data_IF_882339966149
#
_entry.id   IF_882339966149
#
_cell.length_a   1.000
_cell.length_b   1.000
_cell.length_c   1.000
_cell.angle_alpha   90.00
_cell.angle_beta   90.00
_cell.angle_gamma   90.00
#
_symmetry.space_group_name_H-M   'P 1'
#
loop_
_entity.id
_entity.type
_entity.pdbx_description
1 polymer ?
#
# COMPACT_ATOMS: atom_id res chain seq x y z
N UNK A 1 8.63 -5.92 -20.83
CA UNK A 1 7.70 -5.17 -20.08
C UNK A 1 6.92 -5.96 -19.32
N UNK A 2 7.27 -6.10 -17.72
CA UNK A 2 6.50 -7.11 -17.07
C UNK A 2 5.19 -6.07 -16.96
N UNK A 3 3.94 -6.53 -16.89
CA UNK A 3 3.13 -6.36 -16.40
C UNK A 3 2.67 -6.02 -15.23
N UNK A 4 2.74 -4.30 -14.46
CA UNK A 4 2.41 -4.20 -13.21
C UNK A 4 1.38 -5.08 -12.74
N UNK A 5 1.13 -5.17 -11.42
CA UNK A 5 -0.21 -5.34 -10.72
C UNK A 5 -0.31 -7.10 -11.29
N UNK A 6 0.70 -8.07 -11.47
CA UNK A 6 0.32 -9.15 -11.67
C UNK A 6 -0.06 -10.38 -10.57
N UNK A 7 -1.00 -10.80 -11.32
CA UNK A 7 -2.21 -11.64 -9.63
C UNK A 7 -2.90 -11.47 -9.29
N UNK A 8 -3.23 -10.47 -10.02
CA UNK A 8 -4.34 -9.12 -9.26
C UNK A 8 -5.74 -9.85 -9.32
N UNK A 9 -6.09 -10.39 -10.54
CA UNK A 9 -7.29 -10.73 -10.83
C UNK A 9 -7.44 -12.45 -10.42
N UNK A 10 -6.47 -12.71 -9.41
CA UNK A 10 -6.53 -14.11 -8.74
C UNK A 10 -6.76 -14.07 -6.97
N UNK A 11 -6.97 -13.00 -6.65
CA UNK A 11 -7.36 -12.35 -5.58
C UNK A 11 -9.09 -11.89 -5.41
N UNK A 12 -9.97 -13.14 -4.49
CA UNK A 12 -11.17 -12.71 -4.67
C UNK A 12 -11.83 -11.93 -3.86
N UNK A 13 -11.65 -10.58 -4.67
CA UNK A 13 -11.76 -9.04 -3.83
C UNK A 13 -12.96 -9.15 -3.20
N UNK A 14 -14.14 -9.71 -4.15
CA UNK A 14 -15.93 -9.94 -3.72
C UNK A 14 -15.81 -10.21 -2.72
N UNK A 15 -14.93 -10.84 -1.67
CA UNK A 15 -15.32 -11.52 -0.71
C UNK A 15 -14.28 -10.53 0.64
N UNK A 16 -13.74 -10.40 0.03
CA UNK A 16 -12.63 -9.17 1.35
C UNK A 16 -13.63 -7.79 1.33
N UNK A 17 -13.20 -7.43 2.44
CA UNK A 17 -13.87 -5.77 2.74
C UNK A 17 -12.92 -5.26 3.04
N UNK A 18 -12.92 -3.73 2.88
CA UNK A 18 -12.68 -2.35 3.27
C UNK A 18 -13.45 -1.38 3.88
N UNK A 19 -13.10 -0.55 4.69
CA UNK A 19 -13.60 0.25 5.56
C UNK A 19 -15.09 0.57 5.10
N UNK A 20 -15.58 0.49 3.39
CA UNK A 20 -16.91 1.16 3.36
C UNK A 20 -17.66 0.05 2.90
N UNK A 21 -17.05 -1.50 3.37
CA UNK A 21 -17.62 -2.68 2.65
C UNK A 21 -16.91 -3.29 2.25
N UNK A 22 -17.75 -4.12 0.92
CA UNK A 22 -17.05 -5.31 -0.26
C UNK A 22 -15.93 -4.16 -0.84
N UNK A 23 -14.75 -4.91 -1.01
CA UNK A 23 -13.58 -4.64 -1.91
C UNK A 23 -14.06 -4.87 -3.46
N UNK A 24 -14.84 -5.15 -3.70
CA UNK A 24 -14.83 -5.76 -5.29
C UNK A 24 -14.41 -3.87 -6.45
N UNK A 25 -14.43 -3.40 -5.55
CA UNK A 25 -13.94 -2.01 -6.36
C UNK A 25 -12.52 -1.65 -6.33
N UNK A 26 -11.66 -2.47 -5.10
CA UNK A 26 -10.25 -1.94 -5.06
C UNK A 26 -9.65 -2.61 -6.68
N UNK A 27 -9.12 -3.50 -7.02
CA UNK A 27 -8.69 -3.61 -8.44
C UNK A 27 -8.92 -2.73 -9.58
N UNK A 28 -9.88 -1.83 -10.31
CA UNK A 28 -10.38 -0.61 -10.45
C UNK A 28 -9.62 0.35 -10.14
N UNK A 29 -9.30 1.01 -9.03
CA UNK A 29 -8.92 1.87 -8.01
C UNK A 29 -7.19 1.73 -8.63
N UNK A 30 -6.50 0.78 -8.36
CA UNK A 30 -5.22 -0.02 -8.28
C UNK A 30 -4.79 0.49 -10.00
N UNK A 31 -6.02 -0.03 -11.07
CA UNK A 31 -5.35 0.14 -12.63
C UNK A 31 -5.80 1.76 -12.78
N UNK A 32 -6.56 2.52 -11.73
CA UNK A 32 -6.31 3.72 -12.05
C UNK A 32 -5.12 4.53 -11.86
N UNK A 33 -4.65 3.63 -10.53
CA UNK A 33 -3.35 4.54 -10.03
C UNK A 33 -2.02 4.33 -11.50
N UNK A 34 -2.51 2.74 -11.85
CA UNK A 34 -1.71 2.64 -12.45
C UNK A 34 -1.02 3.33 -14.37
N UNK A 35 -2.13 3.25 -14.92
CA UNK A 35 -2.44 3.81 -15.79
C UNK A 35 -3.74 4.71 -16.47
N UNK A 36 -4.43 5.59 -15.62
CA UNK A 36 -4.81 6.57 -15.38
C UNK A 36 -3.82 7.81 -16.05
N UNK A 37 -4.41 8.61 -16.23
CA UNK A 37 -3.70 10.25 -16.10
C UNK A 37 -3.89 10.78 -14.53
N UNK A 38 -2.88 12.06 -14.57
CA UNK A 38 -2.71 12.43 -13.39
C UNK A 38 -3.87 12.33 -12.26
N UNK A 39 -4.55 13.43 -12.60
CA UNK A 39 -5.68 13.54 -11.94
C UNK A 39 -6.96 12.29 -11.66
N UNK A 40 -7.43 11.05 -12.25
CA UNK A 40 -7.61 9.66 -12.52
C UNK A 40 -7.16 9.04 -11.43
N UNK A 41 -5.54 9.14 -11.40
CA UNK A 41 -4.46 8.51 -10.35
C UNK A 41 -4.71 8.82 -9.15
N UNK A 42 -4.69 10.26 -8.82
CA UNK A 42 -4.63 10.63 -7.35
C UNK A 42 -5.86 10.81 -6.87
N UNK A 43 -6.89 10.59 -7.45
CA UNK A 43 -8.80 10.44 -7.42
C UNK A 43 -8.62 9.65 -7.02
N UNK A 44 -8.56 8.36 -7.53
CA UNK A 44 -7.90 6.95 -7.26
C UNK A 44 -7.41 6.31 -6.21
N UNK A 45 -6.27 7.07 -5.79
CA UNK A 45 -5.26 7.01 -4.93
C UNK A 45 -6.11 7.34 -3.46
N UNK A 46 -6.12 8.59 -3.56
CA UNK A 46 -7.29 9.08 -2.06
C UNK A 46 -8.43 8.09 -1.99
N UNK A 47 -9.12 7.79 -2.99
CA UNK A 47 -10.05 6.75 -2.78
C UNK A 47 -9.72 5.41 -1.46
N UNK A 48 -8.54 4.82 -2.04
CA UNK A 48 -7.87 3.83 -1.84
C UNK A 48 -7.32 4.20 -0.02
N UNK A 49 -6.64 5.16 0.22
CA UNK A 49 -6.55 5.58 1.26
C UNK A 49 -7.03 5.46 2.34
N UNK A 50 -8.63 6.52 1.70
CA UNK A 50 -10.12 6.01 2.77
C UNK A 50 -10.34 4.76 2.95
N UNK A 51 -10.60 3.81 1.93
CA UNK A 51 -10.44 1.99 2.44
C UNK A 51 -9.77 1.82 3.40
N UNK A 52 -8.38 2.00 2.87
CA UNK A 52 -6.88 1.18 3.47
C UNK A 52 -6.50 1.31 4.68
N UNK A 53 -6.60 2.65 4.53
CA UNK A 53 -5.44 3.21 5.55
C UNK A 53 -6.30 4.22 6.55
N UNK A 54 -7.64 4.48 6.70
CA UNK A 54 -8.05 5.50 8.05
C UNK A 54 -8.75 4.55 8.94
N UNK A 55 -9.24 3.58 8.53
CA UNK A 55 -9.97 2.72 9.63
C UNK A 55 -9.57 1.50 9.57
N UNK A 56 -9.13 0.73 9.99
CA UNK A 56 -8.46 -1.00 10.82
C UNK A 56 -8.07 -1.07 9.61
N UNK A 57 -6.54 -2.00 9.43
CA UNK A 57 -6.04 -2.93 8.31
C UNK A 57 -7.25 -3.43 8.02
N UNK A 58 -7.92 -4.00 6.53
CA UNK A 58 -9.07 -5.14 6.56
C UNK A 58 -8.19 -6.10 5.88
N UNK A 59 -8.52 -7.57 5.51
CA UNK A 59 -8.10 -8.56 4.56
C UNK A 59 -8.11 -7.70 2.79
N UNK A 60 -9.03 -7.21 2.68
CA UNK A 60 -8.09 -5.74 1.93
C UNK A 60 -6.97 -5.40 1.46
N UNK A 61 -6.60 -4.62 2.50
CA UNK A 61 -5.25 -4.37 2.96
C UNK A 61 -4.36 -4.92 2.80
N UNK A 62 -4.67 -6.52 3.55
CA UNK A 62 -3.41 -7.11 3.25
C UNK A 62 -3.02 -7.51 2.01
N UNK A 63 -4.58 -8.07 1.02
CA UNK A 63 -3.88 -8.40 -0.08
C UNK A 63 -3.89 -7.33 -1.17
N UNK A 64 -3.59 -5.66 -0.88
CA UNK A 64 -3.52 -4.66 -1.25
C UNK A 64 -1.80 -4.64 -1.59
N UNK A 65 -1.12 -4.56 -0.75
CA UNK A 65 -0.05 -4.56 0.02
C UNK A 65 1.06 -5.20 -1.18
N UNK A 66 0.82 -6.26 -1.70
CA UNK A 66 2.08 -6.67 -2.57
C UNK A 66 1.77 -5.27 -4.13
N UNK A 67 0.60 -5.09 -4.56
CA UNK A 67 0.32 -4.43 -5.93
C UNK A 67 0.59 -2.92 -5.17
N UNK A 68 0.71 -1.97 -4.26
CA UNK A 68 1.30 -0.74 -3.77
C UNK A 68 2.58 -1.00 -3.34
N UNK A 69 3.38 -1.48 -3.72
CA UNK A 69 4.90 -2.16 -3.44
C UNK A 69 5.13 -1.74 -4.72
N UNK A 70 3.84 -2.80 -6.15
CA UNK A 70 4.65 -3.07 -7.71
C UNK A 70 4.43 -1.25 -8.16
N UNK A 71 3.13 -0.68 -7.69
CA UNK A 71 2.88 0.90 -7.93
C UNK A 71 4.31 1.50 -7.82
N UNK A 72 4.68 1.29 -6.36
CA UNK A 72 5.80 2.16 -6.00
C UNK A 72 7.48 1.99 -6.42
N UNK A 73 7.27 1.09 -7.34
CA UNK A 73 8.70 0.72 -7.66
C UNK A 73 8.76 0.88 -9.18
N UNK A 74 7.46 1.77 -9.90
CA UNK A 74 6.97 1.70 -11.23
C UNK A 74 7.30 3.14 -11.82
N UNK A 75 8.80 3.50 -12.33
CA UNK A 75 8.23 4.83 -12.93
C UNK A 75 7.37 5.34 -13.41
N UNK A 76 6.50 4.82 -14.56
CA UNK A 76 5.60 5.04 -15.33
C UNK A 76 4.53 6.07 -14.22
N UNK A 77 4.58 5.33 -13.03
CA UNK A 77 3.46 5.76 -12.19
C UNK A 77 3.23 7.09 -11.35
N UNK A 78 2.97 7.89 -12.01
CA UNK A 78 3.22 9.51 -11.83
C UNK A 78 2.74 9.77 -10.13
N UNK A 79 2.04 9.18 -9.25
CA UNK A 79 1.68 8.99 -8.12
C UNK A 79 2.38 8.39 -6.92
N UNK A 80 3.72 8.19 -7.40
CA UNK A 80 4.67 7.00 -6.66
C UNK A 80 4.80 7.44 -5.35
N UNK A 81 4.94 8.74 -4.91
CA UNK A 81 5.22 9.55 -3.21
C UNK A 81 3.75 9.03 -3.08
N UNK A 82 2.97 9.07 -3.37
CA UNK A 82 2.15 9.03 -2.16
C UNK A 82 1.00 7.43 -1.95
N UNK A 83 1.58 7.05 -3.14
CA UNK A 83 1.71 5.42 -2.87
C UNK A 83 2.63 5.21 -1.60
N UNK A 84 3.53 5.72 -1.54
CA UNK A 84 4.89 5.18 -0.23
C UNK A 84 4.00 5.41 0.87
N UNK A 85 3.55 7.06 1.15
CA UNK A 85 3.08 7.52 2.16
C UNK A 85 1.51 6.42 2.66
N UNK A 86 1.05 6.09 1.52
CA UNK A 86 -0.42 4.82 1.95
C UNK A 86 0.44 3.78 2.26
N UNK A 87 1.58 2.91 1.96
CA UNK A 87 1.95 1.99 2.58
C UNK A 87 2.55 2.14 3.88
N UNK A 88 2.84 3.62 4.38
CA UNK A 88 3.39 4.42 5.53
C UNK A 88 2.46 4.05 6.55
N UNK A 89 0.83 4.91 5.97
CA UNK A 89 0.06 4.62 6.64
C UNK A 89 -0.48 3.33 7.26
N UNK A 90 -0.33 2.16 6.41
CA UNK A 90 -0.78 0.87 6.73
C UNK A 90 0.29 0.47 7.60
N UNK A 91 1.34 1.14 7.99
CA UNK A 91 2.10 -0.30 9.14
C UNK A 91 2.25 1.26 10.04
N UNK A 92 1.84 2.95 10.45
CA UNK A 92 1.23 3.56 11.25
C UNK A 92 -0.29 3.03 12.03
N UNK A 93 -1.19 2.55 11.09
CA UNK A 93 -2.40 2.14 11.93
C UNK A 93 -2.79 0.83 12.40
N UNK A 94 -3.36 0.68 13.61
CA UNK A 94 -3.92 -0.14 14.02
C UNK A 94 -5.21 -1.24 13.58
N UNK A 95 -5.25 -2.07 13.30
CA UNK A 95 -6.67 -2.81 13.26
C UNK A 95 -7.08 -3.21 14.28
N UNK A 96 -8.91 -3.52 14.11
CA UNK A 96 -9.64 -4.01 15.52
C UNK A 96 -9.39 -5.38 15.58
N UNK A 97 -8.81 -6.41 14.46
CA UNK A 97 -8.29 -7.47 14.36
C UNK A 97 -6.62 -7.73 14.05
N UNK A 98 -6.37 -8.34 15.20
CA UNK A 98 -4.99 -8.30 15.52
C UNK A 98 -4.16 -9.19 14.34
N UNK A 99 -4.52 -10.13 14.29
CA UNK A 99 -3.81 -11.36 12.88
C UNK A 99 -4.17 -10.27 11.66
N UNK A 100 -5.12 -9.69 10.98
CA UNK A 100 -5.18 -8.57 9.95
C UNK A 100 -3.86 -7.41 10.08
N UNK A 101 -4.32 -7.06 11.12
CA UNK A 101 -3.34 -5.73 11.37
C UNK A 101 -1.33 -6.49 11.30
N UNK A 102 -1.52 -7.81 11.91
CA UNK A 102 -0.25 -8.20 11.78
C UNK A 102 0.23 -8.89 10.45
N UNK A 103 -0.85 -9.18 9.36
CA UNK A 103 -0.48 -9.58 8.30
C UNK A 103 0.12 -8.50 7.13
N UNK A 104 -0.84 -7.57 7.31
CA UNK A 104 -0.49 -6.43 6.51
C UNK A 104 0.87 -5.55 6.96
N UNK A 105 0.95 -5.62 8.18
CA UNK A 105 2.23 -4.63 8.71
C UNK A 105 2.94 -5.70 8.20
N UNK A 106 3.15 -7.39 8.21
CA UNK A 106 4.38 -7.86 7.94
C UNK A 106 4.77 -8.01 6.44
N UNK A 107 3.44 -7.51 5.58
CA UNK A 107 3.49 -7.52 4.06
C UNK A 107 4.34 -5.96 3.77
N UNK A 108 3.97 -4.90 4.28
CA UNK A 108 4.64 -3.85 4.33
C UNK A 108 6.12 -3.96 5.30
N UNK A 109 6.68 -5.01 5.82
CA UNK A 109 8.24 -5.05 6.27
C UNK A 109 8.90 -5.97 5.46
N UNK A 110 8.19 -7.20 4.82
CA UNK A 110 8.71 -8.12 4.09
C UNK A 110 9.57 -7.75 2.91
N UNK A 111 9.51 -6.06 2.57
CA UNK A 111 9.94 -5.28 1.13
C UNK A 111 10.76 -4.56 1.83
N UNK A 112 11.52 -4.05 2.77
CA UNK A 112 12.34 -3.00 3.74
C UNK A 112 13.37 -2.83 2.56
N UNK A 113 13.90 -3.80 2.19
CA UNK A 113 15.25 -3.24 0.99
C UNK A 113 14.63 -3.12 -0.18
N UNK A 114 13.23 -2.91 -0.55
CA UNK A 114 12.68 -2.00 -1.39
C UNK A 114 12.66 -0.33 -1.35
N UNK A 115 12.06 -0.29 0.46
CA UNK A 115 11.86 1.12 0.73
C UNK A 115 12.96 1.27 0.77
N UNK A 116 14.39 0.68 0.87
CA UNK A 116 15.34 1.08 0.96
C UNK A 116 16.01 1.55 -0.28
N UNK A 117 16.05 1.10 -1.18
CA UNK A 117 16.12 1.25 -2.69
C UNK A 117 15.25 2.64 -3.02
N UNK A 118 13.89 2.85 -3.02
CA UNK A 118 13.53 4.33 -3.22
C UNK A 118 14.01 5.27 -2.66
N UNK A 119 14.41 4.93 -1.34
CA UNK A 119 14.92 6.40 -0.65
C UNK A 119 16.34 6.76 -1.78
N UNK A 120 17.02 6.36 -2.26
CA UNK A 120 17.95 6.83 -3.37
C UNK A 120 17.11 7.01 -5.07
N UNK A 121 15.65 7.08 -5.24
CA UNK A 121 14.87 7.38 -6.35
C UNK A 121 15.59 8.55 -7.16
N UNK A 122 15.59 8.61 -8.27
CA UNK A 122 16.04 10.02 -9.05
C UNK A 122 14.69 11.06 -8.43
N UNK A 123 13.50 10.81 -8.01
CA UNK A 123 12.01 11.96 -8.10
C UNK A 123 12.73 11.76 -6.73
N UNK A 124 12.87 13.46 -6.01
CA UNK A 124 13.13 13.84 -4.72
C UNK A 124 11.61 13.67 -4.03
N UNK A 125 10.85 13.45 -4.49
CA UNK A 125 9.36 13.34 -3.89
C UNK A 125 9.61 12.07 -3.41
N UNK A 126 9.46 11.19 -4.40
CA UNK A 126 9.86 9.63 -3.87
C UNK A 126 10.76 9.39 -2.96
N UNK A 127 11.86 10.36 -3.17
CA UNK A 127 12.58 9.70 -2.06
C UNK A 127 12.44 10.24 -0.42
N UNK A 128 11.84 11.62 -0.56
CA UNK A 128 11.48 11.82 0.52
C UNK A 128 10.38 10.93 1.37
N UNK A 129 10.02 10.45 0.72
CA UNK A 129 8.15 9.37 1.22
C UNK A 129 9.10 7.99 1.41
N UNK A 130 9.73 7.57 0.53
CA UNK A 130 10.20 6.38 0.81
C UNK A 130 11.34 6.81 2.29
N UNK A 131 11.93 7.66 2.40
CA UNK A 131 13.06 8.10 3.71
C UNK A 131 11.72 8.04 4.99
N UNK A 132 10.74 8.68 4.91
CA UNK A 132 9.75 8.75 6.07
C UNK A 132 9.38 7.53 6.03
N UNK A 133 8.79 6.27 5.25
CA UNK A 133 8.95 5.23 4.93
C UNK A 133 9.68 4.16 6.34
N UNK A 134 10.85 4.40 5.59
CA UNK A 134 12.27 3.67 5.87
C UNK A 134 12.24 3.70 7.37
N UNK A 135 11.87 5.12 7.82
CA UNK A 135 12.39 5.59 9.39
C UNK A 135 10.92 4.79 10.53
N UNK A 136 9.62 5.08 9.85
CA UNK A 136 8.91 4.06 10.44
C UNK A 136 8.58 2.73 10.28
N UNK A 137 9.74 2.17 9.19
CA UNK A 137 9.69 0.60 9.57
C UNK A 137 10.86 0.50 10.39
N UNK A 138 11.67 1.19 9.99
CA UNK A 138 13.31 0.99 11.45
C UNK A 138 12.61 1.10 13.19
N UNK A 139 11.55 2.34 13.31
CA UNK A 139 11.06 2.42 14.25
C UNK A 139 9.56 1.55 14.45
N UNK A 140 9.27 0.62 13.85
CA UNK A 140 8.24 -0.22 14.16
C UNK A 140 8.51 -1.42 15.32
N UNK A 141 7.79 -0.86 16.51
CA UNK A 141 7.58 -1.73 17.65
C UNK A 141 5.96 -2.10 18.13
N UNK A 142 5.42 -2.65 16.87
CA UNK A 142 3.61 -2.42 17.51
C UNK A 142 3.85 -3.42 18.15
N UNK A 143 3.17 -3.61 19.05
CA UNK A 143 2.76 -5.01 20.35
C UNK A 143 2.36 -5.85 19.91
N UNK A 144 1.31 -5.80 18.58
CA UNK A 144 0.63 -7.18 18.26
C UNK A 144 1.48 -7.94 17.11
N UNK A 145 2.85 -7.14 16.95
CA UNK A 145 3.98 -7.32 15.73
C UNK A 145 5.24 -7.93 16.36
N UNK A 146 5.13 -8.00 17.55
CA UNK A 146 6.16 -8.31 18.93
C UNK A 146 5.49 -9.43 19.56
N UNK A 147 4.51 -9.73 19.52
CA UNK A 147 3.28 -11.07 20.32
C UNK A 147 4.04 -12.59 19.62
N UNK A 148 4.65 -12.76 18.98
CA UNK A 148 4.79 -13.71 17.94
C UNK A 148 5.95 -14.52 18.21
#
# INVERSE_FOLDING_TARGET
MGTILKGMSRVPWHELKHAYGSARDVPGRLSRVAWGDARAGEEALSDLGLWLGELAVFDATVAAVPFLWDLAVTETVTSRPAVIELLRAILEHSASQREIQRAAHLAVLDRTTTADVLTRDEDPAVRAAASELAASIERHGCAVCRAA
#
